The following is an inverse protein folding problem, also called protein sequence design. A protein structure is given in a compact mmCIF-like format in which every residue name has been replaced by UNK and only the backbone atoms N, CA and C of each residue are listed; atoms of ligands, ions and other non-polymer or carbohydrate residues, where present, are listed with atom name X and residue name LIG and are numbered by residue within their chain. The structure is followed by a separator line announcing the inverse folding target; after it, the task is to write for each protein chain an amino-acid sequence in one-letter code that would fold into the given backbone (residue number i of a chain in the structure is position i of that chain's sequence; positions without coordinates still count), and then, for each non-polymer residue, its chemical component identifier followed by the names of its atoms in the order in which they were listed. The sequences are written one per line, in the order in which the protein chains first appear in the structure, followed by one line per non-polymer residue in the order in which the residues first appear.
data_IF_393868705152
#
_entry.id   IF_393868705152
#
_cell.length_a   1.000
_cell.length_b   1.000
_cell.length_c   1.000
_cell.angle_alpha   90.00
_cell.angle_beta   90.00
_cell.angle_gamma   90.00
#
_symmetry.space_group_name_H-M   'P 1'
#
loop_
_entity.id
_entity.type
_entity.pdbx_description
1 polymer ?
#
# COMPACT_ATOMS: atom_id res chain seq x y z
N UNK A 1 -59.54 67.99 29.89
CA UNK A 1 -58.29 66.97 30.66
C UNK A 1 -58.42 65.75 30.50
N UNK A 2 -57.91 65.21 29.55
CA UNK A 2 -57.67 63.44 29.32
C UNK A 2 -55.91 63.07 29.07
N UNK A 3 -55.50 62.50 29.64
CA UNK A 3 -54.42 61.78 29.58
C UNK A 3 -54.13 60.92 28.65
N UNK A 4 -53.44 60.91 27.85
CA UNK A 4 -52.99 59.99 26.86
C UNK A 4 -51.84 59.36 26.80
N UNK A 5 -51.59 58.02 27.80
CA UNK A 5 -50.46 57.41 27.96
C UNK A 5 -50.01 56.34 26.94
N UNK A 6 -48.77 57.07 26.37
CA UNK A 6 -47.89 55.96 25.22
C UNK A 6 -47.33 54.85 26.25
N UNK A 7 -48.01 53.95 25.28
CA UNK A 7 -47.23 52.46 25.35
C UNK A 7 -46.08 52.40 24.70
N UNK A 8 -44.73 52.34 24.76
CA UNK A 8 -43.68 52.20 24.15
C UNK A 8 -43.72 50.85 24.37
N UNK A 9 -43.85 49.77 22.88
CA UNK A 9 -43.84 48.62 23.01
C UNK A 9 -42.55 48.39 22.24
N UNK A 10 -41.48 47.48 23.27
CA UNK A 10 -40.27 46.90 22.78
C UNK A 10 -39.73 46.11 22.17
N UNK A 11 -39.88 45.80 21.08
CA UNK A 11 -39.82 44.73 20.41
C UNK A 11 -38.85 44.14 20.60
N UNK A 12 -38.35 42.76 21.49
CA UNK A 12 -37.00 42.38 21.59
C UNK A 12 -36.77 41.38 20.28
N UNK A 13 -36.02 41.67 19.60
CA UNK A 13 -35.81 40.66 18.46
C UNK A 13 -34.44 39.91 18.97
N UNK A 14 -34.67 38.93 19.12
CA UNK A 14 -34.10 37.89 19.30
C UNK A 14 -33.41 36.96 18.37
N UNK A 15 -32.37 37.41 18.37
CA UNK A 15 -31.36 37.10 17.30
C UNK A 15 -30.99 35.84 17.87
N UNK A 16 -31.43 33.85 17.45
CA UNK A 16 -31.44 33.04 17.37
C UNK A 16 -30.29 33.19 16.58
N UNK A 17 -29.00 33.20 16.87
CA UNK A 17 -27.48 32.59 16.57
C UNK A 17 -27.56 30.87 16.41
N UNK A 18 -27.86 30.18 15.74
CA UNK A 18 -27.45 29.02 15.22
C UNK A 18 -25.95 28.82 14.14
N UNK A 19 -25.54 28.78 15.78
CA UNK A 19 -24.07 28.26 15.73
C UNK A 19 -23.71 27.23 14.75
N UNK A 20 -23.67 26.68 13.12
CA UNK A 20 -23.98 25.53 12.93
C UNK A 20 -22.02 24.93 13.18
N UNK A 21 -22.16 24.35 14.47
CA UNK A 21 -20.57 23.64 14.59
C UNK A 21 -20.50 22.70 13.38
N UNK A 22 -19.50 22.70 12.29
CA UNK A 22 -19.07 21.93 11.20
C UNK A 22 -18.23 21.44 12.15
N UNK A 23 -18.72 20.46 13.07
CA UNK A 23 -17.89 18.84 13.22
C UNK A 23 -17.05 18.29 12.26
N UNK A 24 -15.99 18.52 11.49
CA UNK A 24 -15.03 17.80 11.41
C UNK A 24 -14.68 16.63 11.98
N UNK A 25 -15.17 15.33 11.85
CA UNK A 25 -14.55 14.22 12.18
C UNK A 25 -13.21 14.26 11.38
N UNK A 26 -12.45 14.74 12.57
CA UNK A 26 -11.00 14.40 11.89
C UNK A 26 -10.96 12.88 11.78
N UNK A 27 -11.04 12.02 10.82
CA UNK A 27 -10.39 10.59 10.28
C UNK A 27 -9.33 10.03 11.34
N UNK A 28 -9.77 9.63 12.32
CA UNK A 28 -8.21 8.67 13.27
C UNK A 28 -7.70 8.37 12.73
N UNK A 29 -6.45 9.24 13.64
CA UNK A 29 -4.98 9.29 12.74
C UNK A 29 -4.50 7.78 12.63
N UNK A 30 -3.49 7.60 11.39
CA UNK A 30 -3.10 6.20 11.58
C UNK A 30 -2.17 6.09 12.45
N UNK A 31 -1.77 4.80 13.56
CA UNK A 31 -1.72 4.24 14.96
C UNK A 31 -0.42 4.71 14.85
N UNK A 32 0.74 4.04 14.44
CA UNK A 32 1.97 4.69 14.20
C UNK A 32 3.25 4.02 13.06
N UNK A 33 4.02 4.57 12.70
CA UNK A 33 4.88 4.14 11.67
C UNK A 33 5.54 5.89 11.68
N UNK A 34 6.90 5.64 10.80
CA UNK A 34 7.43 7.26 10.41
C UNK A 34 6.68 7.98 9.62
N UNK A 35 6.61 7.32 8.58
CA UNK A 35 5.49 7.88 7.13
C UNK A 35 4.41 7.83 7.22
N UNK A 36 3.84 8.36 5.81
CA UNK A 36 2.27 8.55 5.82
C UNK A 36 1.96 7.35 5.41
N UNK A 37 2.47 6.48 4.38
CA UNK A 37 2.75 5.09 4.16
C UNK A 37 2.66 4.15 4.94
N UNK A 38 3.57 3.75 6.11
CA UNK A 38 3.54 3.13 6.91
C UNK A 38 2.09 3.25 8.25
N UNK A 39 1.97 4.38 8.54
CA UNK A 39 0.73 4.36 9.44
C UNK A 39 -0.62 4.19 8.44
N UNK A 40 -0.56 4.19 7.23
CA UNK A 40 -1.90 4.21 6.60
C UNK A 40 -1.97 2.57 6.14
N UNK A 41 -0.85 1.49 5.88
CA UNK A 41 -0.28 0.06 6.21
C UNK A 41 -0.99 -0.37 7.58
N UNK A 42 -0.56 0.11 8.73
CA UNK A 42 -0.81 -0.21 9.96
C UNK A 42 -2.71 0.52 10.12
N UNK A 43 -3.17 1.19 9.76
CA UNK A 43 -4.19 1.28 9.90
C UNK A 43 -5.41 0.39 9.37
N UNK A 44 -4.91 0.03 8.03
CA UNK A 44 -5.54 -1.02 7.25
C UNK A 44 -5.29 -1.96 7.83
N UNK A 45 -4.37 -2.76 8.70
CA UNK A 45 -4.06 -3.79 9.26
C UNK A 45 -5.11 -3.81 10.64
N UNK A 46 -4.96 -2.86 11.02
CA UNK A 46 -5.80 -2.61 12.17
C UNK A 46 -7.59 -2.30 12.33
N UNK A 47 -8.03 -1.93 10.62
CA UNK A 47 -9.64 -2.03 10.79
C UNK A 47 -9.80 -3.72 10.27
N UNK A 48 -10.89 -4.16 11.50
CA UNK A 48 -10.86 -5.58 11.33
C UNK A 48 -12.16 -5.78 10.09
N UNK A 49 -12.60 -4.83 9.63
CA UNK A 49 -13.27 -5.35 8.00
C UNK A 49 -12.80 -4.98 6.92
N UNK A 50 -11.17 -4.79 6.82
CA UNK A 50 -10.28 -5.05 5.77
C UNK A 50 -9.00 -5.55 5.87
N UNK A 51 -8.64 -5.78 7.32
CA UNK A 51 -7.69 -6.43 7.75
C UNK A 51 -7.03 -7.93 7.26
N UNK A 52 -6.11 -8.61 6.90
CA UNK A 52 -5.89 -9.65 6.72
C UNK A 52 -5.54 -10.36 7.33
N UNK A 53 -5.08 -10.23 8.81
CA UNK A 53 -5.17 -10.49 10.05
C UNK A 53 -6.06 -11.78 10.43
N UNK A 54 -6.38 -12.86 10.72
CA UNK A 54 -7.11 -13.49 11.53
C UNK A 54 -7.56 -13.00 12.63
N UNK A 55 -8.94 -13.31 13.51
CA UNK A 55 -9.55 -12.90 14.04
C UNK A 55 -8.71 -12.24 15.73
N UNK A 56 -7.74 -13.44 16.00
CA UNK A 56 -6.69 -13.89 16.84
C UNK A 56 -5.70 -12.86 16.66
N UNK A 57 -4.98 -12.69 15.79
CA UNK A 57 -4.27 -11.87 15.88
C UNK A 57 -4.30 -10.22 15.65
N UNK A 58 -5.18 -10.14 15.00
CA UNK A 58 -6.32 -8.62 15.54
C UNK A 58 -5.86 -8.06 16.40
N UNK A 59 -6.40 -9.01 17.54
CA UNK A 59 -6.74 -8.45 19.00
C UNK A 59 -5.47 -8.50 19.42
N UNK A 60 -4.36 -8.61 19.06
CA UNK A 60 -2.88 -8.50 19.79
C UNK A 60 -1.84 -7.69 18.65
N UNK A 61 -2.67 -7.14 17.77
CA UNK A 61 -2.44 -6.23 16.60
C UNK A 61 -2.12 -4.67 17.40
N UNK A 62 -0.89 -4.35 17.19
CA UNK A 62 -0.07 -2.91 17.23
C UNK A 62 0.17 -2.45 16.82
N UNK A 63 1.23 -2.64 15.73
CA UNK A 63 1.92 -2.51 13.73
C UNK A 63 2.33 -3.27 13.30
N UNK A 64 2.59 -3.29 12.29
CA UNK A 64 4.12 -3.66 11.42
C UNK A 64 5.01 -3.06 11.47
N UNK A 65 5.76 -4.31 11.79
CA UNK A 65 7.47 -4.71 11.89
C UNK A 65 7.53 -3.88 10.69
N UNK A 66 8.60 -2.68 10.68
CA UNK A 66 9.23 -1.82 9.49
C UNK A 66 10.74 -1.76 9.31
N UNK A 67 11.36 -2.13 8.67
CA UNK A 67 13.04 -0.93 8.42
C UNK A 67 13.13 -0.17 8.78
N UNK A 68 13.83 0.53 9.28
CA UNK A 68 14.32 1.82 8.74
C UNK A 68 14.55 2.68 7.47
N UNK A 69 13.56 3.67 7.70
CA UNK A 69 13.97 3.93 5.98
C UNK A 69 15.54 4.39 5.91
N UNK A 70 15.60 4.20 4.66
CA UNK A 70 16.72 3.74 4.00
C UNK A 70 16.56 5.13 2.21
N UNK A 71 16.99 5.80 2.06
CA UNK A 71 16.74 6.57 0.82
C UNK A 71 17.80 5.94 -0.29
N UNK A 72 18.65 5.38 0.14
CA UNK A 72 19.27 4.75 -1.22
C UNK A 72 18.43 3.30 -1.83
N UNK A 73 17.75 2.96 -1.13
CA UNK A 73 16.49 1.82 -1.52
C UNK A 73 15.49 2.49 -2.36
N UNK A 74 15.21 3.90 -2.33
CA UNK A 74 14.17 4.69 -3.51
C UNK A 74 14.88 4.92 -4.63
N UNK A 75 15.13 3.99 -6.04
CA UNK A 75 15.87 4.26 -7.06
C UNK A 75 15.16 3.88 -8.65
N UNK A 76 16.04 5.13 -9.42
CA UNK A 76 15.07 5.29 -10.70
C UNK A 76 15.60 3.88 -11.33
N UNK A 77 14.69 3.42 -12.33
CA UNK A 77 15.12 2.53 -13.26
C UNK A 77 14.58 2.83 -14.61
N UNK A 78 15.07 2.35 -15.47
CA UNK A 78 14.80 2.44 -16.66
C UNK A 78 13.80 1.24 -17.18
N UNK A 79 12.67 1.54 -17.55
CA UNK A 79 11.50 0.53 -18.30
C UNK A 79 11.40 0.61 -19.71
N UNK A 80 11.55 -0.67 -20.04
CA UNK A 80 11.76 -1.11 -21.61
C UNK A 80 10.72 -1.81 -21.30
N UNK A 81 9.64 -0.93 -22.01
CA UNK A 81 8.34 -2.16 -21.69
C UNK A 81 7.72 -2.99 -23.05
N UNK A 82 7.46 -3.97 -22.71
CA UNK A 82 7.17 -5.16 -23.38
C UNK A 82 6.20 -5.22 -24.56
N UNK A 83 5.98 -5.51 -25.72
CA UNK A 83 5.16 -5.56 -26.65
C UNK A 83 3.73 -6.52 -26.57
N UNK A 84 4.60 -8.13 -25.84
CA UNK A 84 3.75 -8.89 -25.39
C UNK A 84 2.67 -8.62 -24.51
N UNK A 85 1.37 -8.44 -25.37
CA UNK A 85 0.48 -8.51 -24.15
C UNK A 85 -0.63 -9.69 -23.96
N UNK A 86 0.03 -10.70 -24.11
CA UNK A 86 -0.10 -12.02 -23.73
C UNK A 86 -0.08 -11.91 -22.08
N UNK A 87 -1.69 -12.54 -21.58
CA UNK A 87 -1.23 -12.77 -20.10
C UNK A 87 -1.02 -14.62 -20.15
N UNK A 88 -0.12 -14.60 -18.84
CA UNK A 88 -0.02 -15.83 -18.58
C UNK A 88 -0.27 -16.27 -17.33
N UNK A 89 -0.43 -17.47 -16.94
CA UNK A 89 -1.11 -18.45 -15.83
C UNK A 89 -0.13 -18.01 -14.67
N UNK A 90 -0.25 -17.63 -13.49
CA UNK A 90 0.93 -17.33 -12.35
C UNK A 90 0.15 -18.09 -11.49
N UNK A 91 1.37 -19.30 -11.00
CA UNK A 91 0.78 -19.56 -9.54
C UNK A 91 0.55 -19.29 -8.53
N UNK A 92 -0.35 -19.27 -7.48
CA UNK A 92 -0.41 -18.60 -6.39
C UNK A 92 -0.18 -19.69 -5.02
N UNK A 93 -0.23 -19.06 -3.70
CA UNK A 93 -0.03 -19.65 -2.72
C UNK A 93 -1.36 -20.44 -2.56
N UNK A 94 -2.08 -20.97 -3.25
CA UNK A 94 -3.78 -21.79 -3.26
C UNK A 94 -3.59 -23.06 -4.71
N UNK A 95 -4.76 -23.15 -5.24
CA UNK A 95 -4.98 -24.04 -6.11
C UNK A 95 -5.87 -23.09 -6.86
N UNK A 96 -5.65 -21.31 -6.96
CA UNK A 96 -6.17 -20.36 -7.16
C UNK A 96 -5.10 -20.19 -8.44
N UNK A 97 -5.21 -19.53 -10.10
CA UNK A 97 -4.76 -19.31 -10.57
C UNK A 97 -4.62 -17.66 -11.31
N UNK A 98 -3.69 -17.22 -10.63
CA UNK A 98 -3.72 -15.60 -11.58
C UNK A 98 -3.16 -15.25 -12.79
N UNK A 99 -3.74 -14.41 -13.35
CA UNK A 99 -3.44 -13.77 -15.18
C UNK A 99 -2.50 -13.00 -15.32
N UNK A 100 -1.58 -12.87 -15.42
CA UNK A 100 -0.34 -11.79 -15.31
C UNK A 100 0.28 -11.40 -16.79
N UNK A 101 0.87 -10.38 -17.28
CA UNK A 101 1.41 -10.10 -18.44
C UNK A 101 2.92 -9.24 -18.14
N UNK A 102 3.70 -9.77 -18.36
CA UNK A 102 5.25 -8.78 -17.95
C UNK A 102 5.08 -7.85 -19.01
N UNK A 103 4.66 -6.50 -17.76
CA UNK A 103 4.64 -5.17 -19.02
C UNK A 103 6.06 -4.24 -19.30
N UNK A 104 7.07 -4.97 -18.50
CA UNK A 104 8.04 -4.11 -18.78
C UNK A 104 9.12 -4.65 -18.42
N UNK A 105 10.55 -4.51 -18.50
CA UNK A 105 11.42 -4.97 -17.95
C UNK A 105 12.52 -3.33 -16.77
N UNK A 106 12.41 -3.45 -16.14
CA UNK A 106 13.32 -2.44 -15.01
C UNK A 106 14.48 -2.83 -14.69
N UNK A 107 14.77 -1.78 -15.40
CA UNK A 107 16.82 -2.18 -15.29
C UNK A 107 17.14 -1.00 -14.49
N UNK A 108 17.97 -1.29 -12.93
CA UNK A 108 18.32 -0.52 -12.45
C UNK A 108 19.90 -0.75 -11.83
N UNK A 109 20.17 0.16 -10.65
CA UNK A 109 21.62 -0.04 -9.54
C UNK A 109 20.85 -0.13 -8.45
N UNK A 110 21.09 -0.99 -7.40
CA UNK A 110 20.88 -1.09 -5.84
C UNK A 110 21.81 -1.75 -5.08
N UNK A 111 22.46 -0.57 -4.70
CA UNK A 111 23.70 -1.60 -3.76
C UNK A 111 25.03 -1.86 -4.35
N UNK A 112 25.21 -1.21 -5.56
CA UNK A 112 26.02 -1.54 -7.05
C UNK A 112 25.97 -2.68 -7.67
N UNK A 113 25.12 -3.49 -7.29
CA UNK A 113 24.58 -4.68 -8.20
C UNK A 113 23.75 -3.86 -9.73
N UNK A 114 23.89 -4.10 -10.94
CA UNK A 114 23.28 -4.01 -11.90
C UNK A 114 21.80 -5.43 -11.72
N UNK A 115 20.40 -4.85 -11.92
CA UNK A 115 19.55 -5.57 -11.47
C UNK A 115 18.47 -5.34 -12.90
N UNK A 116 17.87 -6.56 -13.59
CA UNK A 116 16.83 -6.53 -14.15
C UNK A 116 15.75 -7.31 -13.53
N UNK A 117 14.00 -6.49 -13.15
CA UNK A 117 13.22 -7.38 -12.84
C UNK A 117 12.43 -7.05 -13.85
N UNK A 118 11.17 -8.04 -14.22
CA UNK A 118 10.16 -8.24 -14.56
C UNK A 118 9.15 -7.25 -13.98
N UNK A 119 8.18 -6.38 -14.44
CA UNK A 119 7.15 -5.80 -14.21
C UNK A 119 6.16 -5.90 -14.44
N UNK A 120 4.98 -6.65 -14.10
CA UNK A 120 3.41 -7.30 -14.13
C UNK A 120 2.20 -6.00 -13.88
N UNK A 121 1.51 -6.62 -15.03
CA UNK A 121 0.43 -5.86 -14.86
C UNK A 121 -0.43 -7.28 -14.53
N UNK A 122 -1.78 -7.15 -13.90
CA UNK A 122 -2.86 -7.96 -13.42
C UNK A 122 -4.03 -7.80 -15.22
N UNK A 123 -4.31 -8.81 -15.35
CA UNK A 123 -5.71 -8.62 -16.04
C UNK A 123 -6.43 -8.05 -16.04
N UNK A 124 -6.97 -7.71 -14.90
CA UNK A 124 -7.86 -6.76 -14.36
C UNK A 124 -7.57 -5.22 -14.38
N UNK A 125 -6.77 -5.13 -14.28
CA UNK A 125 -5.79 -3.83 -13.91
C UNK A 125 -5.57 -3.55 -15.71
N UNK A 126 -5.48 -4.55 -17.01
CA UNK A 126 -5.60 -4.28 -18.35
C UNK A 126 -7.11 -3.96 -18.26
N UNK A 127 -7.75 -4.80 -18.23
CA UNK A 127 -9.38 -4.55 -18.09
C UNK A 127 -10.37 -3.17 -18.06
N UNK A 128 -9.49 -2.97 -16.83
CA UNK A 128 -10.22 -1.36 -16.39
C UNK A 128 -9.28 -0.02 -16.72
N UNK A 129 -9.81 0.02 -17.73
CA UNK A 129 -9.05 1.48 -18.15
C UNK A 129 -8.54 2.35 -17.29
N UNK A 130 -9.11 2.67 -15.94
CA UNK A 130 -8.88 3.79 -14.90
C UNK A 130 -8.16 3.01 -14.22
N UNK A 131 -7.60 2.07 -14.17
CA UNK A 131 -6.77 1.03 -13.02
C UNK A 131 -4.92 1.11 -13.83
N UNK A 132 -4.04 2.31 -13.48
CA UNK A 132 -2.46 2.34 -13.86
C UNK A 132 -1.52 1.81 -12.82
N UNK A 133 -2.27 0.83 -12.43
CA UNK A 133 -1.61 0.03 -11.54
C UNK A 133 -0.23 -1.30 -11.91
N UNK A 134 0.83 -0.97 -11.54
CA UNK A 134 2.19 -2.69 -12.15
C UNK A 134 2.11 -3.19 -10.79
N UNK A 135 2.68 -3.93 -10.66
CA UNK A 135 2.55 -5.02 -9.47
C UNK A 135 4.83 -5.52 -9.66
N UNK A 136 4.73 -5.54 -8.61
CA UNK A 136 6.50 -5.75 -8.93
C UNK A 136 6.58 -6.40 -7.45
N UNK A 137 6.15 -8.39 -7.56
CA UNK A 137 7.27 -9.21 -6.77
C UNK A 137 8.23 -9.16 -6.93
N UNK A 138 9.15 -9.57 -5.74
CA UNK A 138 10.71 -9.78 -5.16
C UNK A 138 10.84 -10.59 -4.28
N UNK A 139 11.69 -11.13 -4.83
CA UNK A 139 12.97 -11.86 -3.70
C UNK A 139 14.04 -10.94 -3.17
N UNK A 140 14.62 -10.99 -2.37
CA UNK A 140 16.06 -10.86 -2.04
C UNK A 140 16.42 -11.47 -0.58
N UNK A 141 17.73 -11.14 -0.75
CA UNK A 141 18.78 -11.94 0.48
C UNK A 141 18.27 -11.71 2.11
N UNK A 142 17.07 -10.90 2.28
CA UNK A 142 16.18 -11.50 3.90
C UNK A 142 15.09 -12.04 3.59
N UNK A 143 14.80 -12.38 2.55
CA UNK A 143 13.97 -13.59 2.88
C UNK A 143 14.26 -14.56 3.59
N UNK A 144 12.89 -14.97 4.84
CA UNK A 144 12.85 -16.25 5.46
C UNK A 144 14.14 -15.53 7.01
N UNK A 145 14.53 -14.36 6.73
CA UNK A 145 15.14 -14.01 8.24
C UNK A 145 14.71 -12.76 8.85
N UNK A 146 14.74 -11.58 7.93
CA UNK A 146 14.03 -10.50 8.48
C UNK A 146 12.56 -10.48 7.33
N UNK A 147 12.32 -10.85 6.61
CA UNK A 147 11.20 -10.91 5.27
C UNK A 147 10.24 -12.18 5.38
N UNK A 148 9.20 -11.76 4.92
CA UNK A 148 8.28 -13.26 4.65
C UNK A 148 9.52 -13.80 3.34
N UNK A 149 9.62 -15.31 3.49
CA UNK A 149 10.13 -16.13 2.93
C UNK A 149 9.57 -16.30 1.21
N UNK A 150 8.18 -16.35 1.32
CA UNK A 150 8.04 -16.16 -0.15
C UNK A 150 8.19 -14.88 -0.54
N UNK A 151 8.94 -13.59 -0.31
CA UNK A 151 9.30 -12.76 -1.08
C UNK A 151 8.27 -11.40 -1.06
N UNK A 152 8.41 -11.05 -1.42
CA UNK A 152 7.48 -9.25 -1.24
C UNK A 152 7.11 -8.71 -2.61
N UNK A 153 6.40 -7.81 -1.89
CA UNK A 153 5.62 -7.01 -3.38
C UNK A 153 5.68 -5.20 -3.51
N UNK A 154 5.53 -5.07 -4.30
CA UNK A 154 5.28 -3.45 -4.25
C UNK A 154 4.23 -2.86 -5.72
N UNK A 155 3.30 -2.00 -5.33
CA UNK A 155 2.34 -1.40 -6.53
C UNK A 155 3.18 -0.27 -6.90
N UNK A 156 3.36 -0.39 -8.46
CA UNK A 156 3.48 1.09 -9.14
C UNK A 156 2.51 1.50 -9.63
N UNK A 157 2.75 2.46 -10.56
CA UNK A 157 2.18 3.47 -11.02
C UNK A 157 2.62 3.42 -12.88
N UNK A 158 1.79 3.32 -13.66
CA UNK A 158 2.17 3.04 -15.03
C UNK A 158 2.71 4.49 -14.93
N UNK A 159 4.60 5.00 -15.61
CA UNK A 159 4.77 5.98 -15.90
C UNK A 159 4.44 6.67 -16.92
N UNK A 160 4.41 7.81 -17.04
CA UNK A 160 4.31 8.56 -18.72
C UNK A 160 5.63 8.51 -19.90
N UNK A 161 6.84 8.47 -19.12
CA UNK A 161 7.66 7.69 -19.94
C UNK A 161 8.42 6.39 -19.66
N UNK A 162 9.69 6.09 -20.05
CA UNK A 162 10.29 4.78 -19.95
C UNK A 162 11.15 4.80 -18.27
N UNK A 163 11.01 6.01 -17.47
CA UNK A 163 11.54 6.19 -16.11
C UNK A 163 10.90 6.01 -14.78
N UNK A 164 11.00 5.31 -14.32
CA UNK A 164 9.97 4.18 -13.12
C UNK A 164 10.72 4.62 -11.86
N UNK A 165 10.57 5.50 -11.39
CA UNK A 165 10.55 4.92 -9.28
C UNK A 165 10.27 4.22 -8.93
N UNK A 166 11.32 3.76 -8.23
CA UNK A 166 10.56 2.30 -7.42
C UNK A 166 11.42 2.31 -5.90
N UNK A 167 10.19 2.49 -5.14
CA UNK A 167 10.44 3.16 -3.50
C UNK A 167 10.30 1.69 -2.72
N UNK A 168 11.61 0.67 -2.30
CA UNK A 168 11.47 -0.61 -1.69
C UNK A 168 11.15 0.02 -0.35
N UNK A 169 11.05 1.32 0.11
CA UNK A 169 10.60 1.10 1.25
C UNK A 169 8.87 1.66 1.62
N UNK A 170 8.12 1.07 0.72
CA UNK A 170 7.00 1.01 0.15
C UNK A 170 6.49 -0.56 0.29
N UNK A 171 7.61 -1.29 0.28
CA UNK A 171 7.21 -2.95 0.26
C UNK A 171 6.66 -3.09 1.45
N UNK A 172 5.98 -4.32 0.81
CA UNK A 172 5.02 -5.46 1.77
C UNK A 172 4.53 -6.84 1.51
N UNK A 173 4.44 -7.12 2.71
CA UNK A 173 4.27 -8.76 2.67
C UNK A 173 3.05 -9.10 2.01
N UNK A 174 2.99 -10.39 0.83
CA UNK A 174 1.47 -10.78 0.46
C UNK A 174 0.56 -11.94 2.19
N UNK A 175 -0.89 -11.04 1.53
CA UNK A 175 -1.56 -11.27 2.94
C UNK A 175 -1.86 -12.81 3.11
N UNK A 176 -1.12 -13.82 2.29
CA UNK A 176 -0.90 -15.23 2.51
C UNK A 176 0.16 -15.25 3.82
N UNK A 177 1.19 -14.66 3.67
CA UNK A 177 2.04 -14.03 5.26
C UNK A 177 1.61 -14.26 6.88
N UNK A 178 -0.02 -14.00 6.23
CA UNK A 178 -0.72 -13.27 7.44
C UNK A 178 -2.08 -14.05 7.67
N UNK A 179 -2.13 -14.91 7.00
CA UNK A 179 -3.13 -15.82 6.78
C UNK A 179 -3.46 -16.62 5.57
N UNK A 180 -3.30 -17.98 5.76
CA UNK A 180 -3.67 -18.67 4.51
C UNK A 180 -4.93 -18.93 3.59
N UNK A 181 -6.18 -18.29 3.85
CA UNK A 181 -6.65 -18.48 3.53
C UNK A 181 -6.83 -17.24 2.07
N UNK A 182 -5.94 -16.53 1.79
CA UNK A 182 -4.98 -15.25 1.07
C UNK A 182 -4.63 -16.27 -0.03
N UNK A 183 -4.82 -15.95 -1.07
CA UNK A 183 -4.41 -16.52 -2.33
C UNK A 183 -3.67 -15.44 -3.21
N UNK A 184 -1.95 -15.33 -3.08
CA UNK A 184 -1.04 -14.74 -3.22
C UNK A 184 -0.25 -15.23 -4.76
N UNK A 185 -0.11 -14.39 -5.47
CA UNK A 185 0.76 -14.87 -6.77
C UNK A 185 2.30 -15.32 -5.96
N UNK A 186 2.55 -16.49 -6.36
CA UNK A 186 4.08 -16.77 -6.30
C UNK A 186 5.07 -15.99 -7.09
N UNK A 187 6.25 -15.45 -6.02
CA UNK A 187 7.47 -14.45 -6.70
C UNK A 187 8.11 -15.52 -7.47
N UNK A 188 8.59 -14.89 -8.78
CA UNK A 188 8.98 -15.46 -9.96
C UNK A 188 10.39 -15.62 -9.63
N UNK A 189 11.25 -16.20 -9.87
CA UNK A 189 12.88 -16.11 -9.46
C UNK A 189 13.59 -15.69 -10.98
N UNK A 190 13.12 -15.38 -11.22
CA UNK A 190 13.41 -13.77 -12.29
C UNK A 190 13.74 -12.85 -11.65
N UNK A 191 13.16 -12.43 -10.29
CA UNK A 191 12.61 -11.28 -9.91
C UNK A 191 13.75 -11.52 -8.53
N UNK A 192 14.39 -12.27 -8.55
CA UNK A 192 15.47 -12.04 -7.47
C UNK A 192 16.88 -10.83 -7.60
N UNK A 193 16.90 -9.91 -6.44
CA UNK A 193 17.60 -9.44 -6.20
C UNK A 193 18.83 -9.91 -5.35
N UNK A 194 20.43 -9.76 -5.51
CA UNK A 194 21.06 -10.56 -4.87
C UNK A 194 21.68 -9.75 -4.17
N UNK A 195 21.34 -8.89 -3.51
CA UNK A 195 21.49 -7.97 -1.85
C UNK A 195 20.22 -8.58 -1.00
N UNK A 196 20.65 -7.44 0.02
CA UNK A 196 19.70 -7.63 1.35
C UNK A 196 18.95 -6.20 1.64
N UNK A 197 17.94 -6.27 0.62
CA UNK A 197 17.16 -5.17 0.50
C UNK A 197 15.95 -4.65 1.95
N UNK A 198 17.17 -3.99 2.56
CA UNK A 198 16.26 -3.59 4.32
C UNK A 198 15.93 -2.35 4.08
N UNK A 199 14.24 -2.59 3.58
CA UNK A 199 13.12 -1.58 3.38
C UNK A 199 12.35 -2.06 3.43
N UNK A 200 10.81 -1.17 4.12
CA UNK A 200 9.73 -1.91 3.63
C UNK A 200 9.13 -2.59 4.91
N UNK A 201 8.34 -3.37 5.14
CA UNK A 201 7.96 -4.30 5.67
C UNK A 201 8.75 -5.44 6.06
N UNK A 202 8.91 -5.64 7.20
CA UNK A 202 9.93 -6.87 8.14
C UNK A 202 8.75 -7.90 8.10
N UNK A 203 8.97 -8.92 8.60
CA UNK A 203 8.29 -10.24 9.00
C UNK A 203 9.00 -11.02 10.19
N UNK A 204 8.76 -10.93 11.70
CA UNK A 204 9.22 -11.39 12.67
C UNK A 204 8.08 -12.64 12.81
N UNK A 205 8.77 -13.55 12.97
CA UNK A 205 8.53 -15.06 12.91
C UNK A 205 8.03 -14.93 14.61
N UNK A 206 6.88 -15.19 14.45
CA UNK A 206 6.38 -15.22 15.91
C UNK A 206 6.45 -16.65 16.93
N UNK A 207 7.56 -16.51 17.53
CA UNK A 207 8.25 -17.27 18.37
C UNK A 207 7.25 -18.30 19.67
#
# INVERSE_FOLDING_TARGET
MRFYQFYRIHCFIIFFSCSIHFSCKKGKEPISGFTVHQRKQNAFFQDASKSPLTKKQLKSFKALPFFKLDSSFMVKAYLEKQKDENFKDIPTSTERIAKQRVYGLAKMKIKGETITLNIYQTESAFLNKLDNTLFLPFLDLTNGENTYAGGRYLDLIIPDNDSLIIDFNKAYNPYCAYNPKYSCPIVPRTNFIPVKVEAGVMYLKEN
#
